data_IF_849197159281
#
_entry.id   IF_849197159281
#
_cell.length_a   1.000
_cell.length_b   1.000
_cell.length_c   1.000
_cell.angle_alpha   90.00
_cell.angle_beta   90.00
_cell.angle_gamma   90.00
#
_symmetry.space_group_name_H-M   'P 1'
#
loop_
_entity.id
_entity.type
_entity.pdbx_description
1 polymer ?
#
# COMPACT_ATOMS: atom_id res chain seq x y z
N UNK A 1 19.28 25.55 -2.51
CA UNK A 1 18.86 25.09 -3.79
C UNK A 1 17.92 24.60 -3.26
N UNK A 2 17.08 24.12 -4.30
CA UNK A 2 15.09 23.40 -4.43
C UNK A 2 15.96 22.17 -2.82
N UNK A 3 15.49 21.97 -2.10
CA UNK A 3 15.64 20.91 -1.13
C UNK A 3 14.76 19.45 -1.60
N UNK A 4 13.82 19.75 -2.49
CA UNK A 4 13.61 18.33 -3.45
C UNK A 4 14.76 18.53 -4.29
N UNK A 5 15.17 18.84 -4.89
CA UNK A 5 16.83 18.55 -6.10
C UNK A 5 17.62 17.75 -4.74
N UNK A 6 18.11 18.34 -3.89
CA UNK A 6 19.37 17.71 -3.08
C UNK A 6 19.35 16.26 -2.78
N UNK A 7 17.44 16.34 -2.51
CA UNK A 7 17.15 15.04 -1.94
C UNK A 7 17.14 14.21 -3.07
N UNK A 8 17.01 14.55 -4.60
CA UNK A 8 16.91 13.76 -5.44
C UNK A 8 18.12 13.24 -5.66
N UNK A 9 19.12 13.76 -5.94
CA UNK A 9 20.79 13.66 -5.80
C UNK A 9 21.39 13.02 -4.74
N UNK A 10 21.05 12.93 -3.58
CA UNK A 10 21.61 12.12 -2.77
C UNK A 10 20.71 10.39 -2.97
N UNK A 11 19.43 10.01 -2.95
CA UNK A 11 18.81 9.40 -3.39
C UNK A 11 19.68 8.45 -4.71
N UNK A 12 20.20 9.19 -5.80
CA UNK A 12 20.80 8.83 -7.13
C UNK A 12 22.11 8.14 -6.64
N UNK A 13 22.64 9.05 -5.74
CA UNK A 13 24.12 9.04 -5.33
C UNK A 13 23.68 7.46 -4.67
N UNK A 14 23.26 7.36 -3.81
CA UNK A 14 22.59 5.89 -3.21
C UNK A 14 22.30 4.84 -4.09
N UNK A 15 21.61 5.34 -4.95
CA UNK A 15 21.21 4.17 -6.04
C UNK A 15 22.40 3.63 -7.07
N UNK A 16 23.30 4.55 -7.40
CA UNK A 16 24.83 4.12 -7.68
C UNK A 16 25.70 3.23 -6.75
N UNK A 17 25.41 3.52 -5.40
CA UNK A 17 26.67 2.80 -4.59
C UNK A 17 25.64 1.66 -4.56
N UNK A 18 24.11 0.90 -4.27
CA UNK A 18 23.83 -0.07 -4.16
C UNK A 18 23.46 -0.68 -5.94
N UNK A 19 23.94 -0.50 -6.65
CA UNK A 19 24.01 -1.17 -7.90
C UNK A 19 25.76 -1.40 -8.24
N UNK A 20 26.40 -1.39 -7.35
CA UNK A 20 27.68 -0.86 -8.41
C UNK A 20 28.59 -2.32 -8.81
N UNK A 21 27.78 -3.01 -8.70
CA UNK A 21 28.55 -4.88 -9.28
C UNK A 21 27.48 -5.55 -9.64
N UNK A 22 27.66 -6.51 -10.87
CA UNK A 22 27.39 -7.30 -11.39
C UNK A 22 26.14 -8.14 -10.66
N UNK A 23 26.17 -8.09 -9.50
CA UNK A 23 25.78 -9.07 -9.05
C UNK A 23 24.47 -8.33 -8.06
N UNK A 24 25.04 -7.36 -7.27
CA UNK A 24 24.45 -6.58 -6.69
C UNK A 24 22.84 -5.43 -7.61
N UNK A 25 23.79 -5.14 -8.96
CA UNK A 25 22.47 -5.25 -9.99
C UNK A 25 21.41 -5.72 -10.57
N UNK A 26 21.87 -7.21 -10.48
CA UNK A 26 20.87 -7.96 -10.47
C UNK A 26 19.93 -8.44 -9.27
N UNK A 27 20.72 -8.37 -8.38
CA UNK A 27 20.00 -8.13 -7.00
C UNK A 27 18.78 -7.16 -7.03
N UNK A 28 19.65 -5.90 -7.07
CA UNK A 28 18.47 -4.72 -7.25
C UNK A 28 17.48 -4.98 -8.42
N UNK A 29 17.60 -5.81 -9.48
CA UNK A 29 16.64 -5.73 -10.54
C UNK A 29 15.61 -6.47 -10.59
N UNK A 30 15.91 -7.62 -9.38
CA UNK A 30 14.84 -8.84 -8.88
C UNK A 30 14.18 -8.28 -8.12
N UNK A 31 14.21 -6.81 -7.70
CA UNK A 31 13.09 -6.25 -6.48
C UNK A 31 11.84 -5.89 -6.89
N UNK A 32 10.97 -5.73 -6.09
CA UNK A 32 9.54 -4.99 -6.20
C UNK A 32 10.34 -3.47 -6.22
N UNK A 33 9.06 -2.52 -7.23
CA UNK A 33 9.26 -1.05 -7.10
C UNK A 33 8.84 -0.68 -5.52
N UNK A 34 7.96 -1.38 -4.54
CA UNK A 34 7.58 -0.84 -3.27
C UNK A 34 9.06 -1.03 -2.41
N UNK A 35 9.53 -2.06 -2.29
CA UNK A 35 10.98 -3.19 -1.68
C UNK A 35 12.26 -1.67 -2.11
N UNK A 36 12.30 -1.41 -3.67
CA UNK A 36 13.50 -0.83 -3.94
C UNK A 36 13.28 0.59 -3.31
N UNK A 37 11.85 1.37 -3.16
CA UNK A 37 11.35 2.10 -2.21
C UNK A 37 11.94 2.61 -0.81
N UNK A 38 11.38 1.43 -0.26
CA UNK A 38 11.58 1.62 1.18
C UNK A 38 13.17 1.37 2.12
N UNK A 39 13.66 0.94 0.82
CA UNK A 39 15.44 0.42 0.90
C UNK A 39 16.25 1.80 1.17
N UNK A 40 15.54 3.05 -0.02
CA UNK A 40 16.27 4.04 -0.03
C UNK A 40 16.13 5.02 0.93
N UNK A 41 14.40 4.70 1.03
CA UNK A 41 14.27 5.85 2.79
C UNK A 41 14.21 5.34 3.35
N UNK A 42 15.13 4.20 3.65
CA UNK A 42 15.30 3.77 4.96
C UNK A 42 17.24 4.26 5.00
N UNK A 43 17.98 4.38 3.93
CA UNK A 43 19.13 4.77 3.89
C UNK A 43 19.39 6.12 4.12
N UNK A 44 18.47 7.25 3.90
CA UNK A 44 18.87 8.33 3.96
C UNK A 44 17.65 9.29 4.41
N UNK A 45 17.38 10.07 5.14
CA UNK A 45 16.13 11.11 5.52
C UNK A 45 15.90 11.80 4.03
N UNK A 46 14.37 11.43 3.45
CA UNK A 46 14.11 12.43 2.18
C UNK A 46 12.59 12.84 2.91
N UNK A 47 12.89 13.55 3.59
CA UNK A 47 11.04 14.43 3.65
C UNK A 47 10.48 14.93 2.98
N UNK A 48 11.13 15.20 1.49
CA UNK A 48 9.96 15.58 0.63
C UNK A 48 9.86 15.05 -0.62
N UNK A 49 11.19 13.59 -0.69
CA UNK A 49 10.77 12.37 -1.56
C UNK A 49 9.75 11.21 -1.31
N UNK A 50 9.52 11.13 0.17
CA UNK A 50 9.23 10.15 0.93
C UNK A 50 7.56 10.84 0.69
N UNK A 51 6.71 11.53 0.98
CA UNK A 51 5.04 11.88 0.85
C UNK A 51 5.01 11.82 -1.00
N UNK A 52 5.79 12.11 -1.83
CA UNK A 52 5.65 12.06 -3.29
C UNK A 52 5.46 10.39 -3.93
N UNK A 53 6.41 9.88 -2.84
CA UNK A 53 6.72 8.40 -3.52
C UNK A 53 5.32 7.24 -2.88
N UNK A 54 5.17 7.47 -1.54
CA UNK A 54 4.10 6.82 -0.55
C UNK A 54 2.81 7.57 -1.48
N UNK A 55 2.71 8.80 -1.91
CA UNK A 55 1.73 9.43 -3.10
C UNK A 55 1.28 8.23 -3.75
N UNK A 56 2.54 7.92 -4.78
CA UNK A 56 2.68 7.16 -6.35
C UNK A 56 2.24 5.65 -5.67
N UNK A 57 2.81 5.38 -4.94
CA UNK A 57 3.02 3.85 -4.41
C UNK A 57 1.13 3.33 -4.22
N UNK A 58 0.62 4.54 -3.39
CA UNK A 58 -0.92 4.65 -2.96
C UNK A 58 -1.95 4.04 -4.06
N UNK A 59 -1.54 4.67 -5.81
CA UNK A 59 -2.05 4.50 -6.91
C UNK A 59 -1.95 3.05 -7.33
N UNK A 60 -3.35 2.47 -7.01
CA UNK A 60 -3.44 1.16 -7.84
C UNK A 60 -2.50 0.87 -9.09
N UNK A 61 -1.94 0.23 -9.57
CA UNK A 61 -1.48 0.22 -11.25
C UNK A 61 -2.49 -0.49 -12.23
N UNK A 62 -3.48 -1.09 -11.32
CA UNK A 62 -4.65 -1.97 -12.30
C UNK A 62 -6.14 -1.93 -11.41
N UNK A 63 -7.05 -1.36 -12.86
CA UNK A 63 -8.39 -1.63 -11.79
C UNK A 63 -9.16 -3.21 -11.45
N UNK A 64 -7.78 -4.34 -11.51
CA UNK A 64 -8.33 -5.46 -10.54
C UNK A 64 -8.64 -5.00 -9.14
N UNK A 65 -8.08 -4.15 -8.56
CA UNK A 65 -8.28 -4.21 -7.16
C UNK A 65 -10.12 -3.95 -7.04
N UNK A 66 -10.35 -3.07 -7.75
CA UNK A 66 -11.97 -2.80 -8.15
C UNK A 66 -12.59 -3.82 -8.56
N UNK A 67 -12.61 -4.44 -9.50
CA UNK A 67 -13.20 -5.33 -10.11
C UNK A 67 -13.57 -6.70 -8.96
N UNK A 68 -12.47 -6.81 -8.04
CA UNK A 68 -12.48 -7.97 -6.82
C UNK A 68 -13.79 -7.02 -6.39
N UNK A 69 -13.77 -5.85 -5.78
CA UNK A 69 -14.43 -5.18 -5.03
C UNK A 69 -16.21 -5.86 -5.55
N UNK A 70 -16.10 -5.15 -6.87
CA UNK A 70 -17.45 -5.38 -7.59
C UNK A 70 -17.79 -6.94 -7.85
N UNK A 71 -16.77 -7.66 -7.81
CA UNK A 71 -17.14 -8.97 -7.53
C UNK A 71 -17.75 -9.54 -6.47
N UNK A 72 -16.97 -8.76 -5.02
CA UNK A 72 -17.62 -9.68 -4.01
C UNK A 72 -18.98 -8.58 -3.73
N UNK A 73 -18.92 -7.65 -3.95
CA UNK A 73 -20.43 -6.93 -4.18
C UNK A 73 -21.26 -7.20 -4.81
N UNK A 74 -21.53 -7.98 -6.19
CA UNK A 74 -22.44 -8.35 -6.53
C UNK A 74 -22.55 -10.33 -6.32
N UNK A 75 -21.74 -10.84 -5.55
CA UNK A 75 -21.92 -11.78 -5.18
C UNK A 75 -22.65 -11.62 -3.77
N UNK A 76 -22.33 -10.41 -2.61
CA UNK A 76 -23.12 -10.10 -1.49
C UNK A 76 -24.79 -9.95 -1.78
N UNK A 77 -24.51 -8.86 -2.10
CA UNK A 77 -25.72 -8.08 -2.68
C UNK A 77 -26.75 -8.71 -4.45
N UNK A 78 -27.69 -9.11 -3.95
CA UNK A 78 -28.41 -9.33 -5.43
C UNK A 78 -30.22 -8.67 -4.96
N UNK A 79 -30.03 -8.54 -5.73
CA UNK A 79 -32.14 -8.11 -5.54
C UNK A 79 -32.69 -9.14 -5.16
N UNK A 80 -32.50 -10.10 -5.27
CA UNK A 80 -33.74 -11.40 -5.22
C UNK A 80 -32.99 -11.91 -3.72
N UNK A 81 -32.39 -12.32 -3.32
CA UNK A 81 -31.74 -13.15 -2.18
C UNK A 81 -31.20 -12.22 -1.11
N UNK A 82 -30.89 -10.99 -1.35
CA UNK A 82 -30.30 -10.36 0.62
C UNK A 82 -30.44 -9.29 -0.18
N UNK A 83 -32.37 -8.69 0.44
CA UNK A 83 -32.42 -7.08 0.36
C UNK A 83 -31.78 -6.65 1.67
N UNK A 84 -30.32 -6.75 1.48
CA UNK A 84 -29.61 -5.96 2.71
C UNK A 84 -29.35 -4.48 1.93
N UNK A 85 -29.58 -3.49 2.86
CA UNK A 85 -29.18 -1.44 2.06
C UNK A 85 -27.72 -2.37 1.57
N UNK A 86 -27.33 -1.34 0.73
CA UNK A 86 -26.14 -0.69 -0.30
C UNK A 86 -25.07 -0.19 0.54
N UNK A 87 -25.45 0.31 2.09
CA UNK A 87 -24.49 0.91 3.33
C UNK A 87 -23.93 -0.05 4.17
N UNK A 88 -24.95 -0.98 4.39
CA UNK A 88 -24.40 -2.19 5.31
C UNK A 88 -23.09 -3.11 4.49
N UNK A 89 -23.79 -3.52 3.17
CA UNK A 89 -22.85 -4.34 2.46
C UNK A 89 -21.24 -3.10 1.67
N UNK A 90 -21.65 -1.98 2.06
CA UNK A 90 -20.00 -1.29 1.88
C UNK A 90 -19.77 -1.92 2.91
N UNK A 91 -20.01 -1.33 4.48
CA UNK A 91 -19.12 -1.48 5.46
C UNK A 91 -18.74 -2.48 5.51
N UNK A 92 -19.69 -3.86 5.06
CA UNK A 92 -18.93 -5.10 5.54
C UNK A 92 -17.81 -5.55 4.42
N UNK A 93 -17.64 -4.67 3.24
CA UNK A 93 -16.58 -5.24 2.46
C UNK A 93 -15.88 -4.84 2.71
N UNK A 94 -15.97 -2.65 3.57
CA UNK A 94 -14.50 -2.01 4.20
C UNK A 94 -13.57 -2.66 5.27
N UNK A 95 -14.60 -3.31 6.25
CA UNK A 95 -13.88 -4.75 7.35
C UNK A 95 -13.45 -5.60 6.34
N UNK A 96 -14.03 -6.62 5.73
CA UNK A 96 -13.76 -7.52 5.10
C UNK A 96 -12.20 -7.36 4.11
N UNK A 97 -12.07 -6.22 3.59
CA UNK A 97 -10.88 -6.42 2.56
C UNK A 97 -10.07 -5.43 3.23
N UNK A 98 -9.96 -4.80 4.87
CA UNK A 98 -8.79 -3.76 5.39
C UNK A 98 -8.61 -4.44 6.46
N UNK A 99 -9.48 -5.45 7.08
CA UNK A 99 -9.08 -5.77 8.25
C UNK A 99 -8.81 -7.69 7.97
N UNK A 100 -7.36 -7.53 8.68
CA UNK A 100 -7.19 -9.46 8.28
C UNK A 100 -7.17 -9.71 9.58
N UNK A 101 -7.56 -9.07 10.83
CA UNK A 101 -8.16 -9.64 12.05
C UNK A 101 -9.27 -11.07 12.06
N UNK A 102 -9.24 -11.70 12.75
CA UNK A 102 -10.42 -12.23 13.39
C UNK A 102 -11.11 -11.66 13.83
N UNK A 103 -12.76 -11.81 13.84
CA UNK A 103 -13.43 -11.35 14.55
C UNK A 103 -13.38 -11.20 16.39
N UNK A 104 -12.58 -12.40 16.90
CA UNK A 104 -12.01 -12.11 18.03
C UNK A 104 -10.98 -11.15 18.46
N UNK A 105 -10.24 -11.22 17.60
CA UNK A 105 -8.83 -9.96 17.53
C UNK A 105 -9.65 -8.18 17.29
N UNK A 106 -10.51 -8.23 16.36
CA UNK A 106 -10.86 -7.07 16.16
C UNK A 106 -12.03 -6.67 17.03
N UNK A 107 -13.00 -8.16 17.91
CA UNK A 107 -13.45 -7.51 19.40
C UNK A 107 -12.48 -7.02 20.57
N UNK A 108 -11.10 -7.44 20.66
CA UNK A 108 -10.14 -7.29 21.25
C UNK A 108 -9.58 -6.17 21.24
N UNK A 109 -9.63 -5.51 19.96
CA UNK A 109 -8.97 -4.23 19.83
C UNK A 109 -10.19 -3.04 20.04
N UNK A 110 -10.97 -3.27 19.78
CA UNK A 110 -11.83 -2.09 19.77
C UNK A 110 -12.35 -2.12 21.54
N UNK A 111 -12.47 -2.91 22.32
CA UNK A 111 -12.27 -2.89 23.65
C UNK A 111 -11.19 -2.14 24.24
N UNK A 112 -9.87 -2.18 23.69
CA UNK A 112 -8.45 -1.47 23.99
C UNK A 112 -9.08 0.14 23.73
N UNK A 113 -9.08 0.25 22.56
CA UNK A 113 -9.58 1.52 22.16
C UNK A 113 -10.46 2.65 22.77
N UNK A 114 -11.74 1.71 23.49
CA UNK A 114 -12.30 2.44 24.42
C UNK A 114 -12.32 3.03 25.91
N UNK A 115 -10.98 2.68 26.17
CA UNK A 115 -10.28 2.70 27.84
C UNK A 115 -8.53 3.44 27.24
#
# INVERSE_FOLDING_TARGET
>A
MDELYDECVTATSLLEHLTKGPQEKEKWQSKGTAEKCIEILQAADLSNIQPVVSFVLSIPSSTGFAERIFSLMKNKWTDVRNKCSTEIIRCELIVTLNCDMSCSEFYSAVLKDNS
#
